data_IF_633607125088
#
_entry.id   IF_633607125088
#
_cell.length_a   1.000
_cell.length_b   1.000
_cell.length_c   1.000
_cell.angle_alpha   90.00
_cell.angle_beta   90.00
_cell.angle_gamma   90.00
#
_symmetry.space_group_name_H-M   'P 1'
#
loop_
_entity.id
_entity.type
_entity.pdbx_description
1 polymer ?
#
# COMPACT_ATOMS: atom_id res chain seq x y z
N UNK A 1 169.43 -24.63 7.63
CA UNK A 1 170.46 -24.38 7.61
C UNK A 1 171.18 -23.53 6.77
N UNK A 2 171.92 -23.08 7.50
CA UNK A 2 172.77 -21.62 6.52
C UNK A 2 172.58 -20.59 5.58
N UNK A 3 172.94 -19.14 5.34
CA UNK A 3 173.82 -18.17 6.06
C UNK A 3 173.77 -17.06 4.91
N UNK A 4 173.44 -15.52 5.23
CA UNK A 4 174.68 -14.89 5.00
C UNK A 4 174.83 -13.97 3.74
N UNK A 5 174.65 -12.57 3.57
CA UNK A 5 175.94 -11.35 2.95
C UNK A 5 174.92 -10.71 2.09
N UNK A 6 175.54 -9.64 1.30
CA UNK A 6 175.81 -8.38 1.76
C UNK A 6 176.28 -7.19 0.66
N UNK A 7 175.93 -5.57 1.22
CA UNK A 7 176.88 -4.99 0.33
C UNK A 7 175.61 -4.01 -0.11
N UNK A 8 176.31 -2.74 -0.22
CA UNK A 8 176.93 -1.88 -0.33
C UNK A 8 176.61 -0.23 -1.36
N UNK A 9 176.73 1.18 -0.37
CA UNK A 9 176.96 2.11 -0.74
C UNK A 9 176.90 2.88 -2.62
N UNK A 10 176.36 3.69 -3.11
CA UNK A 10 177.28 5.08 -2.93
C UNK A 10 176.46 6.30 -3.92
N UNK A 11 176.30 7.90 -3.03
CA UNK A 11 176.04 8.52 -3.49
C UNK A 11 176.23 9.21 -4.66
N UNK A 12 175.86 10.15 -5.78
CA UNK A 12 176.10 12.03 -6.32
C UNK A 12 175.44 12.43 -6.68
N UNK A 13 175.70 13.54 -6.27
CA UNK A 13 174.59 14.80 -6.65
C UNK A 13 174.40 15.09 -7.79
N UNK A 14 173.71 16.24 -8.35
CA UNK A 14 174.15 17.38 -8.39
C UNK A 14 172.29 18.30 -9.16
N UNK A 15 172.21 19.69 -8.42
CA UNK A 15 171.06 20.47 -8.95
C UNK A 15 171.50 20.73 -10.32
N UNK A 16 170.22 21.19 -11.11
CA UNK A 16 170.04 22.17 -11.93
C UNK A 16 168.42 23.20 -11.53
N UNK A 17 168.35 24.04 -11.34
CA UNK A 17 167.11 24.54 -11.30
C UNK A 17 166.62 24.98 -13.11
N UNK A 18 165.58 25.07 -12.84
CA UNK A 18 164.63 25.23 -14.50
C UNK A 18 163.03 24.95 -13.71
N UNK A 19 162.71 26.31 -13.03
CA UNK A 19 161.15 26.29 -13.22
C UNK A 19 160.33 25.33 -13.74
N UNK A 20 158.99 25.74 -12.71
CA UNK A 20 157.74 25.26 -12.84
C UNK A 20 156.88 26.11 -13.93
N UNK A 21 156.54 24.60 -14.71
CA UNK A 21 155.49 25.35 -16.03
C UNK A 21 154.67 23.85 -16.77
N UNK A 22 154.53 23.35 -15.78
CA UNK A 22 153.63 21.86 -16.21
C UNK A 22 152.63 21.37 -14.87
N UNK A 23 152.50 21.76 -13.42
CA UNK A 23 151.80 21.61 -12.49
C UNK A 23 150.26 22.16 -13.10
N UNK A 24 150.03 23.33 -13.90
CA UNK A 24 148.80 24.00 -14.11
C UNK A 24 147.74 23.07 -14.87
N UNK A 25 148.34 22.45 -15.74
CA UNK A 25 147.22 21.50 -16.32
C UNK A 25 147.05 20.67 -15.66
N UNK A 26 147.36 19.95 -15.37
CA UNK A 26 146.80 18.52 -14.51
C UNK A 26 145.47 18.86 -13.02
N UNK A 27 146.33 20.24 -12.24
CA UNK A 27 145.22 20.88 -11.19
C UNK A 27 144.04 21.51 -11.89
N UNK A 28 144.13 22.16 -13.17
CA UNK A 28 143.18 23.05 -13.67
C UNK A 28 142.51 21.80 -14.35
N UNK A 29 142.82 20.51 -15.24
CA UNK A 29 141.66 19.66 -15.50
C UNK A 29 141.38 18.99 -14.15
N UNK A 30 141.74 18.90 -13.03
CA UNK A 30 141.46 18.07 -12.07
C UNK A 30 140.15 18.61 -11.70
N UNK A 31 140.16 20.27 -11.65
CA UNK A 31 138.84 21.08 -10.97
C UNK A 31 138.08 21.36 -11.80
N UNK A 32 138.06 21.34 -13.43
CA UNK A 32 136.92 21.24 -14.73
C UNK A 32 136.25 20.24 -14.12
N UNK A 33 137.39 18.59 -14.11
CA UNK A 33 136.84 17.72 -13.66
C UNK A 33 135.90 17.69 -12.38
N UNK A 34 135.95 17.81 -11.38
CA UNK A 34 135.17 18.07 -10.50
C UNK A 34 134.02 18.67 -10.07
N UNK A 35 134.33 20.35 -11.15
CA UNK A 35 132.92 20.93 -11.39
C UNK A 35 131.98 20.41 -12.16
N UNK A 36 132.47 19.67 -13.52
CA UNK A 36 131.82 18.59 -14.33
C UNK A 36 130.87 17.69 -13.38
N UNK A 37 131.70 16.82 -12.61
CA UNK A 37 131.60 15.74 -11.57
C UNK A 37 129.89 16.57 -10.68
N UNK A 38 130.52 17.79 -9.85
CA UNK A 38 129.28 18.13 -9.11
C UNK A 38 128.06 18.95 -10.09
N UNK A 39 128.53 19.46 -11.11
CA UNK A 39 127.43 19.87 -12.34
C UNK A 39 126.44 18.73 -12.35
N UNK A 40 127.41 17.10 -13.25
CA UNK A 40 126.03 15.75 -13.10
C UNK A 40 125.80 15.54 -11.58
N UNK A 41 126.26 15.23 -10.54
CA UNK A 41 126.23 15.21 -9.60
C UNK A 41 124.23 16.16 -9.30
N UNK A 42 124.59 17.41 -9.34
CA UNK A 42 123.47 18.10 -9.14
C UNK A 42 122.25 17.85 -9.90
N UNK A 43 122.15 17.75 -11.36
CA UNK A 43 121.93 17.26 -12.28
C UNK A 43 120.83 16.04 -12.29
N UNK A 44 121.76 15.24 -11.72
CA UNK A 44 120.87 13.31 -11.29
C UNK A 44 120.23 13.80 -10.53
N UNK A 45 120.45 14.27 -9.14
CA UNK A 45 119.45 14.77 -7.87
C UNK A 45 118.42 16.20 -8.15
N UNK A 46 118.25 16.56 -9.29
CA UNK A 46 117.30 16.98 -9.86
C UNK A 46 116.30 16.63 -10.90
N UNK A 47 116.88 15.60 -11.49
CA UNK A 47 116.32 14.59 -12.45
C UNK A 47 115.31 13.21 -11.61
N UNK A 48 115.72 12.96 -10.51
CA UNK A 48 115.63 12.09 -9.77
C UNK A 48 114.55 13.07 -8.77
N UNK A 49 114.58 14.39 -8.26
CA UNK A 49 113.24 15.12 -7.88
C UNK A 49 112.07 15.40 -8.39
N UNK A 50 112.78 15.58 -9.81
CA UNK A 50 111.42 16.02 -11.10
C UNK A 50 110.98 14.30 -11.32
N UNK A 51 111.75 13.36 -11.93
CA UNK A 51 110.87 11.77 -11.53
C UNK A 51 109.95 11.65 -10.15
N UNK A 52 110.64 11.63 -8.81
CA UNK A 52 109.29 11.73 -7.63
C UNK A 52 108.86 12.66 -7.91
N UNK A 53 108.42 13.68 -8.00
CA UNK A 53 107.25 14.85 -8.66
C UNK A 53 106.41 14.32 -9.42
N UNK A 54 106.80 14.13 -10.81
CA UNK A 54 106.03 13.10 -11.60
C UNK A 54 105.07 12.18 -11.10
N UNK A 55 105.88 11.19 -10.58
CA UNK A 55 105.51 10.32 -9.57
C UNK A 55 104.21 10.00 -9.06
N UNK A 56 104.75 11.31 -7.70
CA UNK A 56 103.47 11.50 -7.23
C UNK A 56 102.47 12.52 -7.96
N UNK A 57 102.48 13.61 -8.52
CA UNK A 57 101.32 13.94 -9.69
C UNK A 57 100.94 12.44 -10.09
N UNK A 58 100.94 11.57 -10.92
CA UNK A 58 100.88 10.51 -11.92
C UNK A 58 99.80 9.79 -10.49
N UNK A 59 100.16 9.63 -9.74
CA UNK A 59 99.79 8.66 -8.66
C UNK A 59 98.44 9.76 -7.45
N UNK A 60 98.75 10.75 -7.73
CA UNK A 60 97.61 12.02 -7.23
C UNK A 60 96.29 12.35 -8.34
N UNK A 61 97.27 11.63 -9.50
CA UNK A 61 96.06 11.84 -10.81
C UNK A 61 94.91 10.72 -11.11
N UNK A 62 95.79 9.56 -10.96
CA UNK A 62 95.05 7.85 -10.18
C UNK A 62 94.03 8.13 -9.00
N UNK A 63 94.30 8.91 -7.98
CA UNK A 63 93.51 8.95 -7.17
C UNK A 63 92.03 9.59 -7.11
N UNK A 64 92.07 10.80 -7.78
CA UNK A 64 91.55 11.83 -8.07
C UNK A 64 90.83 11.14 -9.25
N UNK A 65 91.14 10.46 -10.40
CA UNK A 65 90.49 9.44 -11.09
C UNK A 65 89.50 8.47 -10.76
N UNK A 66 90.14 7.63 -9.91
CA UNK A 66 89.42 6.37 -9.01
C UNK A 66 88.33 7.21 -8.05
N UNK A 67 88.34 8.12 -7.23
CA UNK A 67 87.52 8.80 -6.85
C UNK A 67 86.69 9.23 -7.42
N UNK A 68 87.15 10.21 -9.01
CA UNK A 68 85.86 10.58 -9.52
C UNK A 68 84.91 9.32 -9.94
N UNK A 69 85.22 8.16 -10.45
CA UNK A 69 84.86 6.92 -10.92
C UNK A 69 83.70 6.39 -9.78
N UNK A 70 84.23 6.18 -8.25
CA UNK A 70 83.48 5.56 -7.35
C UNK A 70 82.05 6.99 -7.04
N UNK A 71 82.64 8.18 -7.07
CA UNK A 71 81.42 9.16 -6.91
C UNK A 71 80.52 9.53 -8.11
N UNK A 72 80.80 9.08 -9.51
CA UNK A 72 80.55 8.76 -11.12
C UNK A 72 79.38 7.55 -10.82
N UNK A 73 79.48 6.00 -10.02
CA UNK A 73 78.82 4.86 -9.81
C UNK A 73 78.16 5.30 -8.92
N UNK A 74 78.41 5.86 -7.76
CA UNK A 74 77.73 6.18 -6.57
C UNK A 74 76.23 7.25 -7.12
N UNK A 75 76.83 8.32 -8.00
CA UNK A 75 75.36 9.25 -8.54
C UNK A 75 74.25 8.15 -9.47
N UNK A 76 75.29 7.62 -10.33
CA UNK A 76 74.02 6.60 -11.36
C UNK A 76 73.06 5.81 -10.32
N UNK A 77 73.64 5.07 -9.51
CA UNK A 77 73.34 4.34 -8.54
C UNK A 77 72.19 5.11 -7.68
N UNK A 78 72.36 6.35 -7.60
CA UNK A 78 72.12 7.31 -6.51
C UNK A 78 70.35 7.96 -7.64
N UNK A 79 71.22 8.22 -8.57
CA UNK A 79 69.76 8.49 -10.01
C UNK A 79 68.83 7.24 -10.07
N UNK A 80 69.43 5.82 -10.20
CA UNK A 80 68.14 4.88 -10.69
C UNK A 80 67.22 4.71 -8.95
N UNK A 81 67.82 5.23 -7.99
CA UNK A 81 66.76 4.93 -7.01
C UNK A 81 65.67 5.93 -6.84
N UNK A 82 65.97 7.25 -7.38
CA UNK A 82 65.32 8.52 -7.59
C UNK A 82 64.36 7.92 -8.38
N UNK A 83 64.75 7.73 -9.84
CA UNK A 83 63.78 7.18 -10.78
C UNK A 83 62.72 6.44 -10.39
N UNK A 84 63.35 5.46 -9.49
CA UNK A 84 62.06 4.58 -8.94
C UNK A 84 61.30 4.79 -7.84
N UNK A 85 61.82 5.52 -7.34
CA UNK A 85 61.41 6.61 -6.00
C UNK A 85 60.03 7.42 -6.88
N UNK A 86 60.61 8.31 -7.98
CA UNK A 86 59.48 8.99 -8.54
C UNK A 86 58.38 8.16 -9.52
N UNK A 87 58.97 6.57 -9.63
CA UNK A 87 57.89 5.98 -10.21
C UNK A 87 56.97 5.45 -9.54
N UNK A 88 57.34 5.06 -8.11
CA UNK A 88 56.57 4.93 -7.02
C UNK A 88 55.71 5.78 -6.49
N UNK A 89 56.07 7.18 -6.27
CA UNK A 89 55.30 8.22 -6.13
C UNK A 89 53.75 8.25 -7.17
N UNK A 90 54.19 8.47 -8.18
CA UNK A 90 53.21 8.27 -9.34
C UNK A 90 52.37 7.33 -9.47
N UNK A 91 52.83 6.20 -9.19
CA UNK A 91 52.30 4.94 -9.03
C UNK A 91 50.91 5.43 -8.11
N UNK A 92 51.44 5.45 -6.66
CA UNK A 92 50.30 5.76 -5.25
C UNK A 92 49.55 7.27 -5.45
N UNK A 93 50.20 8.02 -6.27
CA UNK A 93 49.11 9.08 -6.80
C UNK A 93 47.95 8.77 -7.67
N UNK A 94 48.60 7.70 -8.53
CA UNK A 94 46.94 7.49 -9.46
C UNK A 94 46.19 6.36 -8.66
N UNK A 95 47.14 5.41 -7.50
CA UNK A 95 45.85 4.45 -6.60
C UNK A 95 44.94 5.70 -5.55
N UNK A 96 45.59 6.90 -5.15
CA UNK A 96 45.23 7.69 -4.37
C UNK A 96 43.98 8.30 -4.88
N UNK A 97 44.03 8.86 -6.38
CA UNK A 97 43.30 9.81 -7.47
C UNK A 97 42.00 8.34 -7.43
N UNK A 98 41.99 7.32 -7.76
CA UNK A 98 40.97 5.98 -8.18
C UNK A 98 40.36 5.48 -6.45
N UNK A 99 40.77 6.01 -5.73
CA UNK A 99 40.43 5.85 -4.26
C UNK A 99 39.52 6.68 -3.79
N UNK A 100 39.89 7.87 -4.45
CA UNK A 100 38.78 9.08 -3.93
C UNK A 100 38.06 9.25 -4.84
N UNK A 101 37.82 8.68 -6.13
CA UNK A 101 36.93 8.93 -7.12
C UNK A 101 35.94 7.91 -6.72
N UNK A 102 36.50 7.01 -6.25
CA UNK A 102 35.48 5.33 -5.66
C UNK A 102 34.65 6.21 -4.86
N UNK A 103 35.38 6.78 -3.52
CA UNK A 103 34.78 7.31 -2.88
C UNK A 103 33.80 8.44 -2.83
N UNK A 104 34.40 9.56 -3.93
CA UNK A 104 33.39 9.95 -4.60
C UNK A 104 31.97 9.65 -5.40
N UNK A 105 31.95 8.63 -5.38
CA UNK A 105 31.07 7.44 -6.69
C UNK A 105 30.25 6.60 -4.88
N UNK A 106 30.89 6.68 -4.21
CA UNK A 106 30.00 5.40 -3.43
C UNK A 106 29.47 6.58 -2.25
N UNK A 107 30.03 8.12 -1.93
CA UNK A 107 29.08 8.81 -1.73
C UNK A 107 27.91 9.14 -2.16
N UNK A 108 27.91 9.73 -3.49
CA UNK A 108 26.68 10.04 -4.29
C UNK A 108 25.72 8.89 -4.20
N UNK A 109 26.50 7.46 -4.43
CA UNK A 109 25.57 6.61 -3.96
C UNK A 109 24.90 6.34 -2.76
N UNK A 110 25.06 6.72 -2.09
CA UNK A 110 25.44 6.69 -0.30
C UNK A 110 24.08 7.90 -0.35
N UNK A 111 24.25 9.03 -0.72
CA UNK A 111 23.28 10.07 -0.67
C UNK A 111 21.76 10.41 -1.54
N UNK A 112 22.15 9.17 -2.83
CA UNK A 112 20.60 8.84 -3.68
C UNK A 112 20.34 7.85 -2.73
N UNK A 113 20.57 6.62 -2.08
CA UNK A 113 19.94 5.99 -1.30
C UNK A 113 19.45 6.21 -0.22
N UNK A 114 20.00 7.31 0.60
CA UNK A 114 19.33 8.38 2.02
C UNK A 114 18.27 8.98 1.31
N UNK A 115 17.97 9.49 0.30
CA UNK A 115 17.03 9.97 0.29
C UNK A 115 15.98 9.70 -0.78
N UNK A 116 16.36 7.95 -1.52
CA UNK A 116 15.01 7.12 -1.64
C UNK A 116 14.21 6.70 -0.52
N UNK A 117 15.25 6.14 0.78
CA UNK A 117 14.91 5.86 2.26
C UNK A 117 14.05 7.29 2.83
N UNK A 118 14.27 8.37 2.60
CA UNK A 118 13.59 9.71 3.11
C UNK A 118 12.06 9.22 2.03
N UNK A 119 11.76 9.45 0.69
CA UNK A 119 11.00 9.18 0.20
C UNK A 119 9.86 8.02 0.36
N UNK A 120 10.87 6.62 0.80
CA UNK A 120 9.87 5.40 1.44
C UNK A 120 9.30 5.81 2.83
N UNK A 121 10.03 6.35 3.54
CA UNK A 121 9.67 6.83 5.41
C UNK A 121 8.53 7.70 5.11
N UNK A 122 8.67 8.70 3.89
CA UNK A 122 6.97 9.42 3.95
C UNK A 122 6.01 8.78 3.47
N UNK A 123 5.92 7.99 2.56
CA UNK A 123 4.97 7.12 1.70
C UNK A 123 4.56 6.14 3.06
N UNK A 124 4.91 5.54 3.72
CA UNK A 124 5.09 4.78 4.82
C UNK A 124 4.11 5.83 5.79
N UNK A 125 4.61 6.86 6.55
CA UNK A 125 3.75 7.91 7.11
C UNK A 125 2.20 8.33 6.81
N UNK A 126 2.15 8.44 5.09
CA UNK A 126 0.95 8.84 4.37
C UNK A 126 0.20 7.70 4.46
N UNK A 127 0.77 6.19 4.10
CA UNK A 127 -0.07 5.10 4.13
C UNK A 127 -0.28 4.56 5.58
N UNK A 128 0.56 4.94 6.86
CA UNK A 128 -0.22 4.84 7.71
C UNK A 128 -1.22 5.35 8.36
N UNK A 129 -1.26 7.17 7.86
CA UNK A 129 -2.26 7.76 8.05
C UNK A 129 -3.73 7.44 7.15
N UNK A 130 -3.42 6.87 6.01
CA UNK A 130 -4.80 6.45 5.63
C UNK A 130 -5.55 5.80 6.10
N UNK A 131 -4.78 4.45 6.13
CA UNK A 131 -4.79 3.23 7.08
C UNK A 131 -5.59 3.62 8.77
N UNK A 132 -5.41 4.55 8.99
CA UNK A 132 -5.94 4.90 10.33
C UNK A 132 -7.16 5.86 10.17
N UNK A 133 -7.33 6.50 9.55
CA UNK A 133 -8.46 7.47 8.98
C UNK A 133 -9.62 6.28 8.00
N UNK A 134 -9.46 5.43 7.72
CA UNK A 134 -10.38 3.83 7.01
C UNK A 134 -10.89 3.00 8.26
N UNK A 135 -9.85 3.10 8.88
CA UNK A 135 -10.18 2.33 10.10
C UNK A 135 -11.14 2.97 10.69
N UNK A 136 -11.14 4.10 11.16
CA UNK A 136 -12.13 5.28 11.81
C UNK A 136 -13.81 5.38 10.85
N UNK A 137 -13.05 5.69 9.51
CA UNK A 137 -14.32 5.71 8.58
C UNK A 137 -14.93 4.35 8.78
N UNK A 138 -14.58 2.95 8.97
CA UNK A 138 -14.78 1.72 8.76
C UNK A 138 -16.08 1.27 10.41
N UNK A 139 -15.36 2.02 11.29
CA UNK A 139 -15.66 2.09 13.03
C UNK A 139 -17.22 2.83 12.79
N UNK A 140 -17.28 4.25 12.07
CA UNK A 140 -18.59 4.99 11.71
C UNK A 140 -19.27 4.01 10.61
N UNK A 141 -19.31 3.67 9.31
CA UNK A 141 -20.23 2.68 9.13
C UNK A 141 -20.56 1.97 9.78
N UNK A 142 -19.97 1.00 10.21
CA UNK A 142 -20.61 -0.26 11.63
C UNK A 142 -21.26 0.15 12.35
N UNK A 143 -20.92 1.48 13.00
CA UNK A 143 -22.48 2.15 13.94
C UNK A 143 -23.37 2.52 13.16
N UNK A 144 -23.52 3.57 12.12
CA UNK A 144 -24.79 4.02 11.17
C UNK A 144 -25.32 2.71 10.85
N UNK A 145 -24.38 1.40 10.52
CA UNK A 145 -25.50 0.14 9.51
C UNK A 145 -26.09 -0.56 11.02
N UNK A 146 -25.47 -0.06 12.24
CA UNK A 146 -26.28 -0.80 13.25
C UNK A 146 -27.48 0.47 14.11
N UNK A 147 -27.21 1.41 13.68
CA UNK A 147 -28.31 1.94 13.93
C UNK A 147 -29.80 2.12 12.94
N UNK A 148 -29.42 1.91 11.74
CA UNK A 148 -29.80 1.81 10.16
C UNK A 148 -31.10 0.59 11.21
N UNK A 149 -30.29 -0.61 11.11
CA UNK A 149 -30.80 -2.29 11.13
C UNK A 149 -31.52 -1.70 12.43
N UNK A 150 -31.39 -0.99 13.75
CA UNK A 150 -32.43 -1.34 14.69
C UNK A 150 -33.51 -0.22 14.12
N UNK A 151 -33.73 0.92 13.22
CA UNK A 151 -34.20 1.21 12.90
C UNK A 151 -35.58 1.10 11.98
N UNK A 152 -34.62 0.26 10.98
CA UNK A 152 -35.50 -0.61 10.34
C UNK A 152 -36.46 -1.97 10.85
N UNK A 153 -36.06 -2.51 12.18
CA UNK A 153 -36.90 -3.26 12.86
C UNK A 153 -38.01 -2.46 13.29
N UNK A 154 -37.62 -1.24 14.06
CA UNK A 154 -38.65 -0.74 14.96
C UNK A 154 -39.17 -0.21 13.95
N UNK A 155 -39.01 -0.07 12.68
CA UNK A 155 -40.00 0.32 11.43
C UNK A 155 -40.99 -1.33 11.09
N UNK A 156 -40.75 -2.35 10.96
CA UNK A 156 -41.01 -3.40 10.69
C UNK A 156 -41.98 -3.98 12.00
N UNK A 157 -42.10 -3.62 13.31
CA UNK A 157 -42.27 -3.93 14.31
C UNK A 157 -43.58 -2.91 14.13
N UNK A 158 -43.69 -1.67 14.13
CA UNK A 158 -44.62 -0.49 13.57
C UNK A 158 -45.44 -1.13 12.50
N UNK A 159 -45.12 -1.69 11.35
CA UNK A 159 -46.04 -2.15 10.73
C UNK A 159 -46.71 -3.28 10.60
N UNK A 160 -46.38 -4.15 11.51
CA UNK A 160 -46.99 -5.39 11.86
C UNK A 160 -48.13 -4.88 12.67
N UNK A 161 -48.04 -3.86 13.40
CA UNK A 161 -48.59 -3.18 14.54
C UNK A 161 -49.72 -2.60 13.89
N UNK A 162 -49.45 -1.64 12.96
CA UNK A 162 -50.58 -1.41 12.06
C UNK A 162 -51.36 -1.84 10.99
N UNK A 163 -51.13 -3.19 10.72
CA UNK A 163 -51.33 -4.18 10.03
C UNK A 163 -52.45 -5.07 10.92
N UNK A 164 -51.94 -5.04 12.15
CA UNK A 164 -52.77 -5.80 13.02
C UNK A 164 -53.91 -5.14 13.26
N UNK A 165 -54.08 -4.04 13.44
CA UNK A 165 -54.92 -2.97 13.93
C UNK A 165 -55.96 -2.62 12.70
N UNK A 166 -55.35 -2.69 12.02
CA UNK A 166 -55.78 -2.39 10.34
C UNK A 166 -56.93 -3.95 9.94
N UNK A 167 -56.41 -5.17 10.44
CA UNK A 167 -57.80 -6.09 10.42
C UNK A 167 -58.79 -5.94 11.32
N UNK A 168 -58.11 -5.69 12.65
CA UNK A 168 -59.18 -5.36 13.50
C UNK A 168 -60.24 -4.37 13.63
N UNK A 169 -60.36 -3.60 13.02
CA UNK A 169 -61.04 -2.26 12.31
C UNK A 169 -61.79 -2.81 11.38
N UNK A 170 -61.20 -3.77 10.59
CA UNK A 170 -62.33 -3.84 9.03
C UNK A 170 -63.41 -5.26 9.89
N UNK A 171 -62.43 -5.81 10.34
CA UNK A 171 -63.52 -7.14 11.03
C UNK A 171 -64.28 -6.35 12.33
N UNK A 172 -64.34 -5.34 12.77
CA UNK A 172 -65.31 -4.47 13.68
C UNK A 172 -66.22 -3.89 12.73
N UNK A 173 -65.77 -3.49 11.34
CA UNK A 173 -66.60 -2.76 10.22
C UNK A 173 -67.83 -3.34 9.99
N UNK A 174 -66.66 -4.50 9.34
CA UNK A 174 -68.17 -5.80 8.88
C UNK A 174 -68.61 -6.08 9.75
N UNK A 175 -68.74 -6.44 11.47
CA UNK A 175 -69.77 -6.60 12.09
C UNK A 175 -70.76 -5.44 12.60
N UNK A 176 -70.34 -3.94 12.11
CA UNK A 176 -71.16 -2.80 12.37
C UNK A 176 -72.29 -2.58 11.41
N UNK A 177 -71.46 -3.09 9.86
CA UNK A 177 -71.99 -3.20 8.72
C UNK A 177 -73.21 -4.33 8.78
N UNK A 178 -73.26 -5.37 9.46
CA UNK A 178 -74.02 -6.28 9.35
C UNK A 178 -75.14 -6.28 10.33
N UNK A 179 -75.13 -4.95 11.60
CA UNK A 179 -75.88 -4.85 12.66
C UNK A 179 -76.37 -3.50 11.84
N UNK A 180 -75.96 -2.02 11.37
CA UNK A 180 -77.12 -1.82 10.74
C UNK A 180 -77.59 -1.90 9.19
N UNK A 181 -76.87 -3.25 8.79
CA UNK A 181 -78.08 -3.41 7.23
C UNK A 181 -79.72 -3.97 8.14
N UNK A 182 -79.37 -4.61 9.31
CA UNK A 182 -80.73 -4.92 9.98
C UNK A 182 -81.23 -4.32 10.64
N UNK A 183 -80.77 -2.82 11.23
CA UNK A 183 -81.88 -1.61 11.41
C UNK A 183 -82.20 -0.91 10.46
N UNK A 184 -81.75 -0.94 9.47
CA UNK A 184 -82.43 0.23 8.35
C UNK A 184 -82.81 -1.12 7.15
N UNK A 185 -83.48 -2.01 7.47
CA UNK A 185 -84.68 -2.48 6.42
C UNK A 185 -86.14 -1.68 6.31
N UNK A 186 -86.20 -0.95 5.31
CA UNK A 186 -87.05 -0.17 4.62
C UNK A 186 -88.26 -0.53 5.46
N UNK A 187 -88.96 0.76 6.32
CA UNK A 187 -90.54 0.08 6.36
C UNK A 187 -91.24 -0.76 5.39
N UNK A 188 -92.34 -1.43 6.22
CA UNK A 188 -93.11 -2.33 5.55
C UNK A 188 -93.87 -1.64 4.49
N UNK A 189 -94.20 -1.39 2.77
CA UNK A 189 -95.09 -0.32 2.80
C UNK A 189 -96.48 -1.26 1.83
N UNK A 190 -97.27 -0.88 1.31
CA UNK A 190 -97.58 -1.04 0.27
C UNK A 190 -97.76 -0.50 -1.20
N UNK A 191 -97.31 0.99 -0.86
CA UNK A 191 -96.83 1.66 -2.33
C UNK A 191 -96.15 0.98 -3.53
N UNK A 192 -96.27 0.94 -4.70
CA UNK A 192 -95.96 0.56 -5.39
C UNK A 192 -95.83 -1.14 -5.56
N UNK A 193 -96.25 -2.24 -4.50
CA UNK A 193 -96.81 -3.34 -4.10
C UNK A 193 -97.94 -3.96 -4.74
N UNK A 194 -97.76 -5.42 -4.94
CA UNK A 194 -98.87 -6.13 -5.71
C UNK A 194 -99.65 -6.42 -4.21
N UNK A 195 -100.22 -6.10 -3.81
CA UNK A 195 -100.96 -6.00 -3.07
C UNK A 195 -102.30 -6.91 -3.12
N UNK A 196 -101.75 -8.25 -2.07
CA UNK A 196 -103.44 -9.39 -2.34
C UNK A 196 -103.65 -9.54 -0.48
N UNK A 197 -104.98 -9.23 -0.95
CA UNK A 197 -105.64 -9.60 0.57
C UNK A 197 -105.71 -11.30 0.69
N UNK A 198 -105.82 -11.46 2.03
CA UNK A 198 -106.07 -12.61 2.16
C UNK A 198 -107.23 -12.87 3.41
N UNK A 199 -107.96 -13.54 3.27
CA UNK A 199 -109.21 -13.08 4.79
C UNK A 199 -109.05 -14.67 5.04
N UNK A 200 -109.04 -14.78 6.92
CA UNK A 200 -109.27 -16.39 7.00
C UNK A 200 -110.20 -15.92 8.01
N UNK A 201 -110.98 -17.24 8.03
CA UNK A 201 -112.53 -17.07 8.90
C UNK A 201 -112.43 -18.59 9.76
N UNK A 202 -113.13 -18.64 10.26
CA UNK A 202 -113.56 -20.06 10.89
C UNK A 202 -115.15 -20.07 10.87
N UNK A 203 -115.74 -20.48 10.49
CA UNK A 203 -117.39 -20.82 10.16
C UNK A 203 -117.61 -21.90 10.74
N UNK A 204 -118.99 -22.24 11.44
CA UNK A 204 -119.44 -23.55 11.32
C UNK A 204 -118.54 -24.75 11.70
N UNK A 205 -117.04 -24.39 12.14
CA UNK A 205 -116.08 -25.99 12.51
C UNK A 205 -115.55 -25.72 11.33
N UNK A 206 -115.64 -24.65 9.98
CA UNK A 206 -114.89 -25.03 8.75
C UNK A 206 -113.73 -23.85 8.73
N UNK A 207 -112.35 -24.17 8.39
CA UNK A 207 -111.69 -22.95 7.45
C UNK A 207 -112.32 -22.40 6.30
N UNK A 208 -112.30 -20.87 6.07
CA UNK A 208 -112.63 -20.39 5.32
C UNK A 208 -111.88 -19.65 4.58
N UNK A 209 -111.00 -19.53 3.36
CA UNK A 209 -110.11 -18.69 3.21
C UNK A 209 -110.59 -17.95 1.89
N UNK A 210 -110.55 -16.73 2.03
CA UNK A 210 -110.53 -16.10 0.88
C UNK A 210 -109.65 -14.95 0.43
N UNK A 211 -109.57 -14.95 -0.92
CA UNK A 211 -108.40 -14.16 -1.75
C UNK A 211 -109.25 -13.08 -2.68
N UNK A 212 -108.12 -12.06 -2.49
CA UNK A 212 -108.27 -10.54 -3.65
C UNK A 212 -106.95 -10.27 -4.19
N UNK A 213 -107.76 -10.48 -4.90
CA UNK A 213 -106.30 -10.36 -6.36
C UNK A 213 -106.38 -8.83 -6.68
N UNK A 214 -105.53 -7.79 -6.96
CA UNK A 214 -105.42 -7.02 -7.45
C UNK A 214 -106.58 -6.90 -8.67
N UNK A 215 -107.38 -5.96 -8.46
CA UNK A 215 -108.81 -5.94 -9.62
C UNK A 215 -109.95 -7.04 -9.61
N UNK A 216 -109.57 -7.94 -8.79
CA UNK A 216 -110.46 -9.04 -8.69
C UNK A 216 -111.40 -8.74 -7.54
N UNK A 217 -112.76 -9.27 -7.61
CA UNK A 217 -113.62 -9.83 -6.23
C UNK A 217 -112.81 -10.78 -5.52
N UNK A 218 -113.19 -10.61 -4.28
CA UNK A 218 -112.60 -11.38 -3.35
C UNK A 218 -113.68 -12.56 -3.57
N UNK A 219 -112.67 -14.28 -3.32
CA UNK A 219 -113.28 -15.07 -3.95
C UNK A 219 -112.70 -16.00 -3.04
N UNK A 220 -113.79 -17.12 -2.74
CA UNK A 220 -113.13 -18.15 -1.40
C UNK A 220 -112.32 -18.92 -2.22
N UNK A 221 -111.20 -19.75 -1.64
CA UNK A 221 -110.34 -20.70 -2.38
C UNK A 221 -109.98 -21.30 -1.30
N UNK A 222 -109.51 -22.77 -1.56
CA UNK A 222 -109.35 -23.66 -0.78
C UNK A 222 -107.63 -22.76 -0.28
N UNK A 223 -106.56 -24.03 0.76
CA UNK A 223 -105.44 -23.60 0.97
C UNK A 223 -104.42 -23.71 0.07
N UNK A 224 -104.31 -24.96 -0.91
CA UNK A 224 -103.79 -25.35 -1.74
C UNK A 224 -103.61 -24.39 -2.77
N UNK A 225 -105.26 -23.80 -3.01
CA UNK A 225 -105.33 -22.81 -4.67
C UNK A 225 -104.64 -21.59 -3.85
N UNK A 226 -105.28 -21.01 -2.24
CA UNK A 226 -104.26 -20.09 -2.06
C UNK A 226 -102.67 -19.93 -2.30
N UNK A 227 -101.92 -21.06 -1.93
CA UNK A 227 -100.31 -20.82 -1.88
C UNK A 227 -100.07 -21.06 -3.42
N UNK A 228 -101.08 -21.39 -4.47
CA UNK A 228 -100.17 -21.74 -5.61
C UNK A 228 -100.71 -20.50 -6.35
N UNK A 229 -101.70 -20.07 -5.88
CA UNK A 229 -101.89 -17.96 -6.35
C UNK A 229 -101.09 -17.38 -6.03
N UNK A 230 -100.54 -17.24 -4.58
CA UNK A 230 -99.37 -16.51 -3.82
C UNK A 230 -98.33 -17.14 -4.52
N UNK A 231 -97.84 -18.35 -5.00
CA UNK A 231 -96.22 -18.85 -5.47
C UNK A 231 -96.30 -18.38 -7.29
N UNK A 232 -97.63 -18.49 -7.84
CA UNK A 232 -97.07 -17.67 -8.89
C UNK A 232 -97.51 -16.29 -9.26
N UNK A 233 -97.97 -15.81 -8.43
CA UNK A 233 -97.35 -13.85 -8.22
C UNK A 233 -96.48 -13.96 -7.47
N UNK A 234 -95.78 -14.65 -6.35
CA UNK A 234 -94.35 -14.68 -5.92
C UNK A 234 -93.32 -14.96 -7.22
N UNK A 235 -93.99 -15.80 -8.36
CA UNK A 235 -92.83 -15.77 -9.30
C UNK A 235 -92.78 -15.15 -10.82
N UNK A 236 -93.91 -14.46 -10.70
CA UNK A 236 -94.37 -12.94 -11.74
C UNK A 236 -93.49 -11.36 -11.32
N UNK A 237 -93.60 -11.50 -9.76
CA UNK A 237 -92.81 -10.53 -9.67
C UNK A 237 -92.42 -11.21 -8.02
N UNK A 238 -91.02 -11.50 -7.65
CA UNK A 238 -90.34 -12.32 -6.67
C UNK A 238 -90.33 -11.59 -5.09
N UNK A 239 -90.03 -9.49 -5.66
CA UNK A 239 -89.82 -8.44 -4.71
C UNK A 239 -91.06 -7.80 -4.37
N UNK A 240 -92.30 -7.46 -5.28
CA UNK A 240 -93.13 -6.90 -5.26
C UNK A 240 -94.57 -7.35 -3.92
N UNK A 241 -94.60 -9.10 -3.88
CA UNK A 241 -95.79 -9.06 -3.49
C UNK A 241 -95.68 -8.74 -1.68
N UNK A 242 -97.06 -7.86 -1.76
CA UNK A 242 -97.63 -7.22 -0.39
C UNK A 242 -98.71 -8.30 -0.11
N UNK A 243 -98.29 -9.00 1.14
CA UNK A 243 -99.62 -9.92 1.41
C UNK A 243 -100.73 -9.14 2.69
N UNK A 244 -102.07 -8.40 2.80
CA UNK A 244 -102.59 -8.05 3.30
C UNK A 244 -103.57 -9.17 4.34
N UNK A 245 -103.14 -9.51 5.31
CA UNK A 245 -104.01 -10.53 6.31
C UNK A 245 -104.76 -9.98 7.03
N UNK A 246 -105.95 -10.20 6.62
CA UNK A 246 -107.65 -10.39 7.72
C UNK A 246 -108.09 -10.67 8.06
N UNK A 247 -108.26 -10.87 9.55
CA UNK A 247 -109.07 -11.32 10.61
C UNK A 247 -110.70 -10.84 10.55
N UNK A 248 -111.69 -11.18 9.54
CA UNK A 248 -112.79 -10.53 9.85
C UNK A 248 -113.46 -10.46 11.44
N UNK A 249 -114.51 -9.74 11.96
CA UNK A 249 -114.62 -9.27 13.28
C UNK A 249 -115.74 -10.87 13.09
N UNK A 250 -116.05 -11.12 14.29
CA UNK A 250 -117.10 -12.04 14.51
C UNK A 250 -115.94 -13.88 14.11
N UNK A 251 -115.10 -13.91 13.80
CA UNK A 251 -114.19 -15.57 13.60
C UNK A 251 -113.34 -15.74 14.99
N UNK A 252 -114.07 -17.41 14.64
CA UNK A 252 -113.62 -18.02 15.81
C UNK A 252 -112.44 -18.51 15.63
N UNK A 253 -111.76 -17.94 15.28
CA UNK A 253 -109.98 -18.33 15.24
C UNK A 253 -109.12 -17.89 16.53
N UNK A 254 -108.68 -18.77 17.08
CA UNK A 254 -107.76 -18.56 17.90
C UNK A 254 -106.43 -17.76 17.57
N UNK A 255 -106.19 -16.83 18.80
CA UNK A 255 -104.90 -15.97 18.39
C UNK A 255 -103.25 -16.57 18.02
N UNK A 256 -103.34 -18.26 18.49
CA UNK A 256 -101.69 -18.75 18.24
C UNK A 256 -102.84 -19.40 16.24
N UNK A 257 -103.75 -19.46 16.37
CA UNK A 257 -103.87 -20.27 14.90
C UNK A 257 -103.82 -19.13 14.23
N UNK A 258 -104.30 -17.68 14.30
CA UNK A 258 -103.96 -16.55 13.46
C UNK A 258 -102.23 -16.21 13.27
N UNK A 259 -101.72 -16.18 14.64
CA UNK A 259 -100.11 -15.93 14.35
C UNK A 259 -99.06 -17.15 13.42
N UNK A 260 -100.05 -18.35 13.69
CA UNK A 260 -99.06 -19.42 13.09
C UNK A 260 -99.32 -18.98 11.36
N UNK A 261 -100.55 -18.85 10.97
CA UNK A 261 -101.01 -18.36 9.58
C UNK A 261 -100.56 -17.28 9.13
N UNK A 262 -100.89 -16.30 10.33
CA UNK A 262 -99.51 -15.04 9.58
C UNK A 262 -98.42 -15.34 8.96
N UNK A 263 -97.65 -15.51 9.73
CA UNK A 263 -96.04 -16.03 10.26
C UNK A 263 -95.89 -17.05 8.60
N UNK A 264 -96.63 -18.02 8.73
CA UNK A 264 -96.68 -18.87 7.93
C UNK A 264 -96.78 -18.41 6.03
N UNK A 265 -97.61 -17.24 6.34
CA UNK A 265 -97.60 -16.60 5.05
C UNK A 265 -96.62 -15.86 4.23
N UNK A 266 -96.31 -15.21 5.61
CA UNK A 266 -95.10 -14.09 5.46
C UNK A 266 -94.17 -14.12 5.32
N UNK A 267 -93.37 -15.03 5.90
CA UNK A 267 -92.33 -15.63 5.36
C UNK A 267 -91.63 -16.39 4.21
N UNK A 268 -92.53 -16.86 3.50
CA UNK A 268 -92.70 -17.18 2.23
C UNK A 268 -93.01 -17.13 1.64
N UNK A 269 -93.81 -15.75 1.54
CA UNK A 269 -94.21 -14.76 0.22
C UNK A 269 -94.63 -13.75 -0.11
N UNK A 270 -94.61 -12.61 1.60
CA UNK A 270 -93.87 -11.15 1.95
C UNK A 270 -92.69 -10.81 1.47
N UNK A 271 -92.35 -10.00 0.53
CA UNK A 271 -91.27 -9.27 0.41
C UNK A 271 -90.15 -8.55 1.59
N UNK A 272 -90.89 -8.69 2.62
CA UNK A 272 -90.23 -7.86 3.72
C UNK A 272 -89.40 -8.56 4.05
N UNK A 273 -90.46 -10.10 4.54
CA UNK A 273 -89.44 -11.57 5.41
C UNK A 273 -89.07 -12.11 4.61
N UNK A 274 -88.85 -12.15 3.72
CA UNK A 274 -87.98 -12.96 2.63
C UNK A 274 -86.05 -12.66 2.90
N UNK A 275 -85.60 -13.30 3.75
CA UNK A 275 -83.77 -13.16 3.70
C UNK A 275 -82.89 -13.02 2.72
#
# INVERSE_FOLDING_TARGET
>A
MRSWGLGSYRRHDKELEQENFWPSFADIMMVIVMIFLMVMVVLLVKNWELVTQLKQSILAEQQIAEEAEKKASENVLLSDRLADAESLVSRLRLQLMQAQDENGELRVQLDEKSEEIRIFENTLAENSQTIKDLEGREVELKAMLAEEKKSAEDKAQAIMQLQANARAAQDEFDVLKKKYDKLVRPARTPKGKTVVEVSYTKEAGRNVIRLKEPGKPLREVNSDEMHQTLARIQKIDPSKLYLKIVFPKGSQISHDEAWRFTSGLLDRYDYYYQD
#
